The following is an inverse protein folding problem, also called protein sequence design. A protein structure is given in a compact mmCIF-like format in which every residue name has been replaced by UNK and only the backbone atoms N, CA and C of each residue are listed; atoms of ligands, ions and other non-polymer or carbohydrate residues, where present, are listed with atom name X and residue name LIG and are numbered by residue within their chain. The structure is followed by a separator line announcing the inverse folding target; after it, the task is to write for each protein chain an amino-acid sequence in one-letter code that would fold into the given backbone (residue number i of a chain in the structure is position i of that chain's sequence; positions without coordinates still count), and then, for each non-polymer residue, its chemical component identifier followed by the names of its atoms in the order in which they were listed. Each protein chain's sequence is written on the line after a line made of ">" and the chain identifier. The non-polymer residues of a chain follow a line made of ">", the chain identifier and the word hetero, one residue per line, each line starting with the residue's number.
data_IF_244745218078
#
_entry.id   IF_244745218078
#
_cell.length_a   1.000
_cell.length_b   1.000
_cell.length_c   1.000
_cell.angle_alpha   90.00
_cell.angle_beta   90.00
_cell.angle_gamma   90.00
#
_symmetry.space_group_name_H-M   'P 1'
#
loop_
_entity.id
_entity.type
_entity.pdbx_description
1 polymer ?
#
# COMPACT_ATOMS: atom_id res chain seq x y z
N UNK A 1 -2.85 -5.37 14.22
CA UNK A 1 -2.19 -5.13 13.13
C UNK A 1 -3.16 -4.62 12.00
N UNK A 2 -2.66 -3.44 11.40
CA UNK A 2 -3.76 -3.40 10.08
C UNK A 2 -2.57 -2.76 9.18
N UNK A 3 -2.94 -2.95 7.98
CA UNK A 3 -1.68 -2.60 6.62
C UNK A 3 -2.53 -1.90 6.47
N UNK A 4 -1.61 -1.21 4.96
CA UNK A 4 -1.81 0.03 4.16
C UNK A 4 -0.81 -0.22 2.94
N UNK A 5 -1.70 -0.47 1.59
CA UNK A 5 -0.80 -0.43 0.41
C UNK A 5 -0.96 0.74 -0.05
N UNK A 6 0.05 2.23 -0.58
CA UNK A 6 -0.19 2.67 -0.89
C UNK A 6 0.13 2.73 -3.13
N UNK A 7 -1.24 2.67 -3.74
CA UNK A 7 -1.04 1.96 -5.18
C UNK A 7 -1.49 2.94 -6.05
N UNK A 8 -1.12 4.84 -5.46
CA UNK A 8 -1.63 5.76 -5.97
C UNK A 8 -0.18 6.01 -6.84
N UNK A 9 -0.05 6.57 -7.84
CA UNK A 9 1.22 7.24 -8.70
C UNK A 9 1.37 7.07 -10.25
N UNK A 10 1.53 8.17 -10.76
CA UNK A 10 1.68 8.14 -12.39
C UNK A 10 1.85 7.36 -13.22
N UNK A 11 2.89 6.53 -12.52
CA UNK A 11 4.05 5.45 -13.27
C UNK A 11 4.58 6.10 -14.44
N UNK A 12 5.37 7.17 -14.26
CA UNK A 12 5.58 8.01 -15.57
C UNK A 12 7.06 7.50 -16.17
N UNK A 13 7.75 6.44 -15.23
CA UNK A 13 8.95 6.26 -15.73
C UNK A 13 8.64 4.77 -16.66
N UNK A 14 7.44 4.15 -16.39
CA UNK A 14 7.25 2.94 -17.51
C UNK A 14 6.21 3.47 -18.77
N UNK A 15 6.23 5.03 -18.66
CA UNK A 15 5.28 5.32 -20.03
C UNK A 15 6.14 4.31 -21.19
N UNK A 16 5.67 3.95 -22.32
CA UNK A 16 3.71 4.40 -22.60
C UNK A 16 3.06 3.17 -22.15
N UNK A 17 3.54 2.10 -21.65
CA UNK A 17 2.37 1.04 -20.75
C UNK A 17 1.73 1.58 -19.88
N UNK A 18 2.09 2.24 -19.06
CA UNK A 18 1.59 3.01 -17.71
C UNK A 18 0.20 4.31 -18.39
N UNK A 19 0.20 4.60 -19.51
CA UNK A 19 -0.92 5.46 -19.92
C UNK A 19 -2.31 4.90 -19.70
N UNK A 20 -2.30 3.65 -19.99
CA UNK A 20 -3.89 3.28 -19.59
C UNK A 20 -4.18 2.18 -18.57
N UNK A 21 -2.68 2.20 -18.08
CA UNK A 21 -3.42 1.08 -16.73
C UNK A 21 -1.90 1.67 -15.68
N UNK A 22 -2.68 1.41 -14.49
CA UNK A 22 -1.92 1.52 -13.08
C UNK A 22 -0.60 0.59 -13.32
N UNK A 23 0.21 1.02 -12.77
CA UNK A 23 1.68 0.59 -12.87
C UNK A 23 1.45 -0.60 -12.12
N UNK A 24 0.51 -0.80 -10.49
CA UNK A 24 0.44 -1.80 -9.80
C UNK A 24 -0.34 -2.83 -10.34
N UNK A 25 -0.92 -2.84 -11.35
CA UNK A 25 -1.54 -3.59 -12.05
C UNK A 25 -1.44 -4.03 -13.02
N UNK A 26 0.27 -4.05 -14.04
CA UNK A 26 1.09 -4.34 -14.42
C UNK A 26 1.45 -6.09 -14.05
N UNK A 27 1.19 -6.76 -15.05
CA UNK A 27 2.11 -8.09 -14.59
C UNK A 27 3.12 -8.22 -14.61
N UNK A 28 3.73 -9.02 -13.19
CA UNK A 28 5.46 -8.71 -12.83
C UNK A 28 5.53 -10.48 -12.70
N UNK A 29 6.18 -11.28 -13.89
CA UNK A 29 6.16 -12.55 -13.85
C UNK A 29 4.84 -13.05 -13.69
N UNK A 30 4.13 -13.88 -12.83
CA UNK A 30 3.12 -14.50 -13.12
C UNK A 30 1.61 -13.92 -12.44
N UNK A 31 1.73 -12.44 -11.88
CA UNK A 31 1.05 -11.92 -10.88
C UNK A 31 1.02 -10.47 -11.02
N UNK A 32 0.19 -9.76 -11.07
CA UNK A 32 -0.31 -8.15 -10.39
C UNK A 32 0.75 -7.56 -9.49
N UNK A 33 1.58 -6.78 -9.57
CA UNK A 33 2.63 -6.09 -8.90
C UNK A 33 1.58 -5.75 -7.48
N UNK A 34 0.67 -5.27 -7.38
CA UNK A 34 0.04 -5.46 -6.16
C UNK A 34 -0.02 -6.99 -5.10
N UNK A 35 -0.01 -7.86 -5.44
CA UNK A 35 0.37 -8.94 -5.22
C UNK A 35 1.44 -9.26 -4.08
N UNK A 36 2.37 -8.51 -5.04
CA UNK A 36 3.80 -8.70 -3.94
C UNK A 36 3.81 -8.27 -2.50
N UNK A 37 3.20 -6.97 -2.16
CA UNK A 37 3.07 -6.05 -0.98
C UNK A 37 1.91 -6.55 -0.47
N UNK A 38 1.14 -7.09 -1.06
CA UNK A 38 -0.16 -7.69 -0.13
C UNK A 38 0.28 -8.99 0.47
N UNK A 39 1.13 -10.26 -0.16
CA UNK A 39 1.94 -11.26 -0.10
C UNK A 39 2.44 -10.77 1.32
N UNK A 40 2.94 -9.97 1.62
CA UNK A 40 4.20 -9.22 2.29
C UNK A 40 3.54 -9.17 3.92
N UNK A 41 2.42 -7.95 3.41
CA UNK A 41 1.66 -7.88 4.51
C UNK A 41 1.14 -9.43 5.20
N UNK A 42 0.78 -10.58 4.21
CA UNK A 42 -0.25 -11.65 4.93
C UNK A 42 1.13 -12.67 5.54
N UNK A 43 2.10 -12.77 4.94
CA UNK A 43 3.40 -13.41 5.52
C UNK A 43 3.65 -12.94 6.43
N UNK A 44 3.45 -11.03 7.12
CA UNK A 44 3.29 -10.56 8.22
C UNK A 44 2.11 -10.74 9.22
N UNK A 45 1.44 -11.45 9.13
CA UNK A 45 -0.04 -12.17 9.70
C UNK A 45 -0.79 -10.71 9.71
N UNK A 46 -0.94 -9.78 8.75
CA UNK A 46 -2.15 -8.89 8.58
C UNK A 46 -2.77 -9.30 7.37
N UNK A 47 -4.10 -9.15 8.35
CA UNK A 47 -5.35 -9.90 7.54
C UNK A 47 -6.44 -8.47 7.01
N UNK A 48 -6.21 -7.29 7.92
CA UNK A 48 -6.75 -6.01 7.65
C UNK A 48 -6.27 -4.80 6.95
N UNK A 49 -6.25 -4.69 5.60
CA UNK A 49 -5.26 -4.20 4.40
C UNK A 49 -6.45 -3.00 3.72
N UNK A 50 -5.82 -1.83 3.64
CA UNK A 50 -6.46 -0.78 3.07
C UNK A 50 -5.37 -0.24 1.79
N UNK A 51 -6.20 -0.35 0.91
CA UNK A 51 -5.79 0.06 -0.28
C UNK A 51 -5.67 1.34 -1.21
N UNK A 52 -4.89 2.21 -0.99
CA UNK A 52 -5.17 3.83 -1.49
C UNK A 52 -4.84 3.78 -2.94
N UNK A 53 -5.88 4.25 -3.44
CA UNK A 53 -5.32 4.52 -4.90
C UNK A 53 -5.97 5.59 -6.01
N UNK A 54 -5.52 6.24 -7.05
CA UNK A 54 -5.78 6.68 -7.78
C UNK A 54 -8.15 6.88 -8.03
N UNK A 55 -8.62 8.33 -8.16
CA UNK A 55 -9.75 7.82 -8.55
C UNK A 55 -9.91 6.95 -9.60
N UNK A 56 -9.44 7.04 -10.88
CA UNK A 56 -9.30 6.18 -11.95
C UNK A 56 -8.84 4.69 -11.71
N UNK A 57 -8.26 4.75 -10.83
CA UNK A 57 -7.23 3.17 -11.10
C UNK A 57 -8.29 2.31 -10.61
N UNK A 58 -8.91 3.08 -8.75
CA UNK A 58 -9.73 2.27 -8.01
C UNK A 58 -10.63 0.92 -8.38
N UNK A 59 -11.77 1.26 -9.49
CA UNK A 59 -12.34 0.18 -10.22
C UNK A 59 -11.75 -0.72 -10.69
N UNK A 60 -10.75 -0.30 -11.35
CA UNK A 60 -9.89 -2.09 -11.36
C UNK A 60 -8.73 -2.74 -10.10
N UNK A 61 -8.69 -1.89 -9.27
CA UNK A 61 -8.27 -2.28 -8.32
C UNK A 61 -9.45 -3.25 -7.46
N UNK A 62 -10.61 -3.07 -7.39
CA UNK A 62 -11.83 -3.30 -6.59
C UNK A 62 -12.16 -4.62 -7.63
N UNK A 63 -12.15 -4.48 -8.89
CA UNK A 63 -12.38 -5.93 -9.38
C UNK A 63 -11.35 -6.97 -9.45
N UNK A 64 -10.30 -6.47 -9.03
CA UNK A 64 -8.94 -7.75 -9.23
C UNK A 64 -9.20 -8.32 -7.68
N UNK A 65 -8.80 -7.11 -6.24
CA UNK A 65 -8.77 -7.77 -5.41
C UNK A 65 -10.21 -8.45 -4.71
N UNK A 66 -11.25 -7.57 -4.88
CA UNK A 66 -12.75 -7.59 -4.26
C UNK A 66 -12.43 -7.11 -2.53
N UNK A 67 -13.58 -8.19 -2.04
CA UNK A 67 -13.81 -7.68 -0.65
C UNK A 67 -12.07 -8.18 0.11
N UNK A 68 -11.28 -9.36 -0.59
CA UNK A 68 -10.36 -10.30 -0.23
C UNK A 68 -10.58 -11.38 0.67
N UNK A 69 -12.00 -11.23 0.61
CA UNK A 69 -12.07 -12.91 1.22
C UNK A 69 -11.53 -14.51 0.46
N UNK A 70 -11.42 -14.33 -0.94
CA UNK A 70 -10.26 -15.15 -1.46
C UNK A 70 -9.02 -15.52 -1.32
N UNK A 71 -8.47 -14.60 -0.79
CA UNK A 71 -6.95 -14.56 0.04
C UNK A 71 -7.04 -14.65 1.66
N UNK A 72 -8.14 -14.88 2.42
CA UNK A 72 -7.57 -14.80 4.18
C UNK A 72 -8.01 -13.57 4.43
N UNK A 73 -8.15 -12.61 3.64
CA UNK A 73 -7.78 -10.95 3.79
C UNK A 73 -9.02 -10.25 4.32
N UNK A 74 -9.20 -8.99 4.67
CA UNK A 74 -10.55 -7.90 4.27
C UNK A 74 -9.50 -6.66 4.46
N UNK A 75 -10.10 -6.45 2.68
CA UNK A 75 -9.59 -5.25 1.95
C UNK A 75 -10.82 -4.01 2.30
N UNK A 76 -10.48 -2.73 2.52
CA UNK A 76 -10.86 -1.45 2.25
C UNK A 76 -9.88 -0.67 1.53
N UNK A 77 -10.51 0.37 0.76
CA UNK A 77 -10.61 0.89 -0.48
C UNK A 77 -10.17 2.51 0.08
N UNK A 78 -9.41 3.10 -0.13
CA UNK A 78 -9.66 4.71 -0.11
C UNK A 78 -8.85 5.30 -1.46
N UNK A 79 -9.45 6.46 -1.67
CA UNK A 79 -9.29 7.17 -2.76
C UNK A 79 -8.03 8.60 -2.44
N UNK A 80 -7.04 8.14 -2.98
CA UNK A 80 -5.98 9.68 -2.97
C UNK A 80 -6.14 10.57 -4.71
N UNK A 81 -7.06 11.51 -4.17
CA UNK A 81 -6.87 12.33 -5.32
C UNK A 81 -5.95 13.06 -5.84
N UNK A 82 -4.88 13.69 -5.24
CA UNK A 82 -3.79 13.74 -6.01
C UNK A 82 -2.71 13.02 -5.31
N UNK A 83 -1.39 12.85 -5.91
CA UNK A 83 -0.11 12.04 -5.42
C UNK A 83 1.09 13.06 -5.15
N UNK A 84 0.34 13.68 -3.53
CA UNK A 84 1.02 14.54 -2.63
C UNK A 84 2.47 13.77 -2.04
N UNK A 85 2.61 12.57 -2.31
CA UNK A 85 3.78 11.96 -1.40
C UNK A 85 2.80 10.86 -0.54
N UNK A 86 3.86 10.45 0.57
CA UNK A 86 3.51 9.31 1.34
C UNK A 86 2.86 10.05 2.34
N UNK A 87 3.07 10.79 3.22
CA UNK A 87 2.14 11.60 4.11
C UNK A 87 0.95 11.40 3.79
N UNK A 88 0.37 11.73 3.17
CA UNK A 88 -1.50 11.72 2.78
C UNK A 88 -1.75 10.43 2.88
N UNK A 89 -0.83 9.46 2.22
CA UNK A 89 -1.23 7.99 2.76
C UNK A 89 -1.75 7.70 3.99
N UNK A 90 -1.22 8.72 5.12
CA UNK A 90 -1.37 8.26 7.08
C UNK A 90 -2.71 9.03 7.14
N UNK A 91 -2.97 10.32 6.25
CA UNK A 91 -3.96 11.32 6.60
C UNK A 91 -5.17 10.55 6.12
N UNK A 92 -4.99 9.76 4.48
CA UNK A 92 -6.45 9.60 4.14
C UNK A 92 -6.54 7.82 5.07
N UNK A 93 -5.87 7.48 5.43
CA UNK A 93 -5.73 6.24 6.67
C UNK A 93 -6.12 6.54 8.16
N UNK A 94 -6.24 7.65 8.31
CA UNK A 94 -6.14 8.02 9.95
C UNK A 94 -7.04 7.01 10.53
N UNK A 95 -8.32 7.29 9.92
CA UNK A 95 -9.72 6.86 11.06
C UNK A 95 -9.70 4.99 10.70
N UNK A 96 -8.68 4.44 9.17
CA UNK A 96 -8.69 2.96 9.40
C UNK A 96 -7.67 2.34 9.79
N UNK A 97 -6.56 3.93 11.05
CA UNK A 97 -5.81 3.03 11.27
C UNK A 97 -6.46 2.94 12.69
N UNK A 98 -6.61 3.74 13.77
CA UNK A 98 -6.77 4.01 14.78
C UNK A 98 -5.89 3.97 15.56
N UNK A 99 -6.11 3.59 16.98
CA UNK A 99 -4.89 3.49 18.01
C UNK A 99 -3.90 2.32 17.45
N UNK A 100 -4.55 1.42 16.55
CA UNK A 100 -3.42 0.39 16.11
C UNK A 100 -1.70 0.74 15.66
N UNK A 101 -1.06 -0.16 15.78
CA UNK A 101 0.08 -0.54 15.14
C UNK A 101 -0.55 -0.68 13.73
N UNK A 102 0.39 -0.42 12.59
CA UNK A 102 0.05 -0.60 11.40
C UNK A 102 1.67 -0.85 11.00
N UNK A 103 1.54 -1.71 9.62
CA UNK A 103 2.41 -1.49 8.62
C UNK A 103 2.00 -1.16 7.23
N UNK A 104 2.97 -0.28 6.52
CA UNK A 104 2.84 -0.25 5.23
C UNK A 104 3.65 -0.44 4.35
N UNK A 105 3.34 -0.86 3.18
CA UNK A 105 3.69 -1.06 2.04
C UNK A 105 3.72 0.03 0.74
N UNK A 106 4.89 0.32 0.32
CA UNK A 106 5.48 1.13 -0.62
C UNK A 106 5.97 0.81 -1.78
N UNK A 107 5.63 0.89 -3.29
CA UNK A 107 6.28 0.01 -4.35
C UNK A 107 6.93 0.77 -5.13
N UNK A 108 7.52 2.14 -4.42
CA UNK A 108 7.97 2.90 -5.26
C UNK A 108 9.78 2.75 -4.32
N UNK A 109 10.62 2.26 -5.43
CA UNK A 109 11.56 2.09 -5.46
C UNK A 109 12.40 0.67 -5.56
N UNK A 110 12.44 -0.03 -6.24
CA UNK A 110 13.06 -1.16 -6.18
C UNK A 110 14.55 -0.73 -6.79
N UNK A 111 15.42 -0.40 -5.60
CA UNK A 111 16.87 -0.31 -5.35
C UNK A 111 17.72 -0.86 -4.04
N UNK A 112 17.41 -2.44 -3.55
CA UNK A 112 18.28 -2.41 -2.55
C UNK A 112 17.86 -4.02 -2.33
N UNK A 113 18.05 -4.89 -2.51
CA UNK A 113 18.05 -6.50 -1.78
C UNK A 113 17.99 -6.06 -0.25
N UNK A 114 16.93 -6.10 0.05
CA UNK A 114 16.67 -6.43 1.58
C UNK A 114 16.10 -7.37 1.59
N UNK A 115 17.03 -8.85 2.30
CA UNK A 115 16.15 -10.09 2.38
C UNK A 115 15.24 -9.87 4.03
N UNK A 116 13.96 -10.74 3.04
CA UNK A 116 12.71 -10.75 3.37
C UNK A 116 12.88 -10.84 4.76
N UNK A 117 13.49 -11.19 5.95
CA UNK A 117 13.78 -11.65 7.04
C UNK A 117 13.83 -10.72 7.98
N UNK A 118 13.08 -9.23 7.72
CA UNK A 118 12.78 -8.62 9.32
C UNK A 118 11.77 -7.39 8.97
N UNK A 119 10.69 -8.05 8.54
CA UNK A 119 9.65 -7.13 8.29
C UNK A 119 9.23 -6.72 9.53
N UNK A 120 8.91 -7.70 10.74
CA UNK A 120 8.65 -6.76 12.05
C UNK A 120 9.40 -6.05 12.72
N UNK A 121 10.76 -6.04 12.34
CA UNK A 121 11.87 -4.90 12.94
C UNK A 121 11.73 -3.63 11.67
N UNK A 122 10.95 -3.70 10.75
CA UNK A 122 11.24 -3.33 9.74
C UNK A 122 9.87 -1.91 10.14
N UNK A 123 8.69 -2.26 10.42
CA UNK A 123 7.39 -2.03 11.17
C UNK A 123 7.72 -1.15 12.14
N UNK A 124 8.45 -1.90 13.25
CA UNK A 124 9.00 -0.70 14.38
C UNK A 124 9.78 0.40 13.65
N UNK A 125 10.78 0.43 12.87
CA UNK A 125 11.45 1.10 13.08
C UNK A 125 10.79 2.77 12.07
N UNK A 126 10.26 2.26 10.83
CA UNK A 126 9.26 3.63 10.48
C UNK A 126 8.13 4.11 10.93
N UNK A 127 7.35 3.64 11.75
CA UNK A 127 5.94 3.83 12.80
C UNK A 127 7.01 5.33 13.85
N UNK A 128 8.22 4.62 14.40
CA UNK A 128 8.35 5.34 15.21
C UNK A 128 9.08 7.00 14.52
N UNK A 129 9.89 6.74 13.54
CA UNK A 129 10.49 7.74 13.07
C UNK A 129 9.65 9.49 11.94
N UNK A 130 8.52 8.59 11.63
CA UNK A 130 8.15 9.61 10.64
C UNK A 130 6.40 9.89 10.99
N UNK A 131 5.79 9.23 12.26
CA UNK A 131 4.58 9.65 13.21
C UNK A 131 4.46 10.55 14.12
N UNK A 132 6.07 10.71 14.79
CA UNK A 132 6.07 11.56 16.19
C UNK A 132 5.67 13.23 15.67
N UNK A 133 6.23 13.69 14.43
CA UNK A 133 6.24 15.04 14.04
C UNK A 133 4.62 15.61 14.14
N UNK A 134 4.33 14.48 13.34
CA UNK A 134 2.41 14.37 12.92
C UNK A 134 1.27 14.69 14.17
N UNK A 135 1.47 13.92 15.57
CA UNK A 135 0.74 13.75 16.15
C UNK A 135 1.03 14.98 17.44
N UNK A 136 1.93 15.60 17.19
CA UNK A 136 2.38 17.04 17.70
C UNK A 136 1.32 18.12 17.60
N UNK A 137 0.42 18.07 15.90
CA UNK A 137 0.18 18.85 15.43
C UNK A 137 -1.30 18.99 16.18
N UNK A 138 -1.86 18.33 16.62
CA UNK A 138 -3.29 18.22 17.31
C UNK A 138 -3.28 19.24 18.91
#
# INVERSE_FOLDING_TARGET
>A
MKGIVLAGGAGTRLHPITAGVSKQLLGVYDKPMVYYPISVLMLAGIRDILIITTPEDQPAFQRLLGSGERFGVRFSYAVQPRPEGLAQAFLIGADFIGDRIFARIHLAKSGAERRYTDIRKYCHKTVSRECKPLLQQR
#
